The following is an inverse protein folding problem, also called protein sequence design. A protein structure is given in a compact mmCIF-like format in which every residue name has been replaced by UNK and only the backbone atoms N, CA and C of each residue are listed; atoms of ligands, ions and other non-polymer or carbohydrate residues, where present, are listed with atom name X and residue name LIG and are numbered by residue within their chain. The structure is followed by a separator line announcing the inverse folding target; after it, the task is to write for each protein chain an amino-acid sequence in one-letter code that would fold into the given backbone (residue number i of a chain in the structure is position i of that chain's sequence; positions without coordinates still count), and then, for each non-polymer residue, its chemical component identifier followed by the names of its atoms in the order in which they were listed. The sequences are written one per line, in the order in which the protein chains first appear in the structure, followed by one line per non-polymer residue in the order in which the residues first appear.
data_IF_018416868603
#
_entry.id   IF_018416868603
#
_cell.length_a   1.000
_cell.length_b   1.000
_cell.length_c   1.000
_cell.angle_alpha   90.00
_cell.angle_beta   90.00
_cell.angle_gamma   90.00
#
_symmetry.space_group_name_H-M   'P 1'
#
loop_
_entity.id
_entity.type
_entity.pdbx_description
1 polymer ?
#
# COMPACT_ATOMS: atom_id res chain seq x y z
N UNK A 1 14.53 8.26 -9.54
CA UNK A 1 13.50 8.32 -10.08
C UNK A 1 11.60 8.51 -9.78
N UNK A 2 11.55 9.51 -9.54
CA UNK A 2 10.14 9.16 -8.49
C UNK A 2 9.03 8.83 -9.53
N UNK A 3 8.03 7.97 -9.15
CA UNK A 3 6.86 7.53 -9.25
C UNK A 3 5.52 7.55 -8.23
N UNK A 4 4.66 7.01 -9.11
CA UNK A 4 3.26 6.79 -7.95
C UNK A 4 3.28 5.62 -8.33
N UNK A 5 2.00 5.02 -7.44
CA UNK A 5 1.12 3.89 -8.08
C UNK A 5 0.27 3.72 -7.29
N UNK A 6 -0.77 3.06 -7.78
CA UNK A 6 -2.04 2.58 -7.09
C UNK A 6 -1.95 0.94 -7.30
N UNK A 7 -2.77 0.50 -5.86
CA UNK A 7 -2.61 -1.02 -5.83
C UNK A 7 -3.81 -1.56 -5.26
N UNK A 8 -4.27 -2.92 -5.72
CA UNK A 8 -5.81 -3.48 -5.32
C UNK A 8 -5.12 -4.82 -4.69
N UNK A 9 -4.98 -4.99 -3.19
CA UNK A 9 -4.70 -6.55 -3.14
C UNK A 9 -5.92 -7.20 -2.40
N UNK A 10 -5.87 -8.59 -3.17
CA UNK A 10 -7.34 -9.70 -2.63
C UNK A 10 -6.40 -10.64 -1.85
N UNK A 11 -7.37 -11.71 -1.13
CA UNK A 11 -7.15 -12.40 -0.25
C UNK A 11 -7.08 -12.72 1.09
N UNK A 12 -6.47 -13.20 1.98
CA UNK A 12 -6.86 -12.48 3.20
C UNK A 12 -5.88 -11.48 3.70
N UNK A 13 -6.92 -10.25 3.80
CA UNK A 13 -6.05 -9.13 4.00
C UNK A 13 -6.51 -7.90 4.97
N UNK A 14 -7.80 -8.71 5.44
CA UNK A 14 -8.49 -7.70 6.06
C UNK A 14 -8.56 -8.73 7.51
N UNK A 15 -8.72 -7.69 8.79
CA UNK A 15 -8.53 -8.45 9.87
C UNK A 15 -6.68 -8.83 10.54
N UNK A 16 -5.91 -8.82 9.50
CA UNK A 16 -4.59 -9.14 9.90
C UNK A 16 -3.24 -8.03 10.14
N UNK A 17 -4.19 -6.96 10.21
CA UNK A 17 -3.08 -5.52 10.81
C UNK A 17 -2.57 -5.59 9.47
N UNK A 18 -2.84 -5.56 8.12
CA UNK A 18 -2.19 -5.63 6.52
C UNK A 18 -2.38 -3.80 6.70
N UNK A 19 -3.05 -2.70 7.14
CA UNK A 19 -3.00 -1.38 6.92
C UNK A 19 -2.20 -1.02 8.27
N UNK A 20 -1.55 -1.42 9.23
CA UNK A 20 -0.49 -0.81 9.71
C UNK A 20 0.88 -1.95 9.81
N UNK A 21 0.85 -2.59 9.26
CA UNK A 21 1.97 -3.50 8.53
C UNK A 21 2.31 -2.20 7.24
N UNK A 22 1.27 -2.08 5.87
CA UNK A 22 1.38 -1.01 4.98
C UNK A 22 2.05 0.51 5.50
N UNK A 23 1.92 0.98 6.62
CA UNK A 23 2.51 2.05 7.38
C UNK A 23 3.63 1.59 7.43
N UNK A 24 4.28 0.85 8.54
CA UNK A 24 5.25 0.56 9.36
C UNK A 24 6.51 0.25 8.29
N UNK A 25 6.16 -0.40 6.95
CA UNK A 25 7.07 -0.32 5.99
C UNK A 25 7.12 0.54 5.25
N UNK A 26 6.12 1.22 4.97
CA UNK A 26 6.25 2.57 4.05
C UNK A 26 7.11 3.54 5.31
N UNK A 27 6.80 3.84 5.83
CA UNK A 27 7.59 4.94 6.52
C UNK A 27 9.37 4.18 6.60
N UNK A 28 9.94 3.24 6.99
CA UNK A 28 10.69 2.32 7.15
C UNK A 28 11.52 2.93 5.56
N UNK A 29 10.99 2.85 4.38
CA UNK A 29 11.25 2.82 3.02
C UNK A 29 11.37 4.09 2.80
N UNK A 30 10.65 5.41 3.24
CA UNK A 30 10.55 6.69 3.18
C UNK A 30 9.48 6.68 1.93
N UNK A 31 8.72 6.00 1.99
CA UNK A 31 7.36 6.05 0.62
C UNK A 31 6.36 6.44 1.61
N UNK A 32 5.95 7.55 0.81
CA UNK A 32 4.40 8.02 1.63
C UNK A 32 3.17 8.36 0.58
N UNK A 33 2.07 8.24 0.86
CA UNK A 33 0.57 7.84 0.35
C UNK A 33 -0.23 7.85 1.80
N UNK A 34 -1.21 6.49 1.14
CA UNK A 34 -2.07 6.29 2.23
C UNK A 34 -2.25 4.49 1.55
N UNK A 35 -3.34 3.81 2.98
CA UNK A 35 -3.74 2.38 2.78
C UNK A 35 -5.06 2.52 3.36
N UNK A 36 -6.15 1.76 2.46
CA UNK A 36 -7.58 1.20 3.45
C UNK A 36 -7.82 0.13 3.43
N UNK A 37 -9.12 -0.38 3.88
CA UNK A 37 -9.63 -1.46 3.68
C UNK A 37 -11.00 -0.44 2.49
N UNK A 38 -11.57 -1.64 1.69
CA UNK A 38 -12.50 -2.24 1.19
C UNK A 38 -13.67 -2.34 0.96
N UNK A 39 -14.59 -2.00 0.84
CA UNK A 39 -16.13 -3.32 1.08
C UNK A 39 -15.96 -4.53 0.51
N UNK A 40 -15.44 -4.34 -0.59
CA UNK A 40 -15.55 -5.72 -0.88
C UNK A 40 -14.22 -6.84 -0.71
N UNK A 41 -13.58 -6.44 0.36
CA UNK A 41 -12.82 -7.19 1.29
C UNK A 41 -11.30 -7.01 1.09
N UNK A 42 -10.59 -6.21 -0.71
CA UNK A 42 -9.90 -5.70 -0.65
C UNK A 42 -9.05 -4.80 0.33
N UNK A 43 -7.55 -4.70 0.50
CA UNK A 43 -6.94 -3.62 0.73
C UNK A 43 -6.36 -2.51 -0.89
N UNK A 44 -6.56 -1.53 -0.54
CA UNK A 44 -6.04 -0.88 -1.67
C UNK A 44 -4.87 0.67 -1.43
N UNK A 45 -4.62 0.98 -1.98
CA UNK A 45 -2.95 1.62 -1.48
C UNK A 45 -2.73 2.29 -2.76
N UNK A 46 -1.93 3.96 -2.05
CA UNK A 46 -1.40 4.50 -3.34
C UNK A 46 -0.06 5.15 -2.22
N UNK A 47 0.68 4.99 -3.38
CA UNK A 47 2.31 4.85 -2.36
C UNK A 47 2.92 5.98 -3.56
N UNK A 48 3.36 7.43 -3.60
CA UNK A 48 4.33 7.95 -4.06
C UNK A 48 5.28 7.82 -3.34
N UNK A 49 6.74 8.42 -4.03
CA UNK A 49 8.07 7.77 -3.74
C UNK A 49 9.53 7.40 -4.87
N UNK A 50 10.79 7.57 -4.29
CA UNK A 50 11.59 6.62 -5.71
C UNK A 50 11.25 5.61 -5.51
N UNK A 51 11.21 5.23 -7.32
CA UNK A 51 10.86 3.77 -7.54
C UNK A 51 11.47 2.72 -7.30
N UNK A 52 12.65 2.62 -6.77
CA UNK A 52 13.68 1.66 -6.23
C UNK A 52 12.76 1.45 -4.91
N UNK A 53 12.19 2.52 -4.20
CA UNK A 53 11.79 1.88 -2.90
C UNK A 53 10.45 1.71 -2.97
N UNK A 54 9.60 2.21 -4.09
CA UNK A 54 8.10 2.03 -4.30
C UNK A 54 8.14 0.49 -4.80
N UNK A 55 9.34 -0.27 -5.55
CA UNK A 55 9.53 -1.67 -5.71
C UNK A 55 9.79 -2.30 -4.39
N UNK A 56 10.49 -1.92 -3.62
CA UNK A 56 10.77 -2.69 -2.26
C UNK A 56 9.23 -2.54 -1.61
N UNK A 57 8.37 -1.51 -1.18
CA UNK A 57 7.61 -1.45 -0.74
C UNK A 57 6.42 -2.51 -1.37
N UNK A 58 6.31 -2.92 -2.16
CA UNK A 58 5.40 -3.15 -2.98
C UNK A 58 5.67 -5.28 -3.15
N UNK A 59 7.11 -5.15 -3.24
CA UNK A 59 7.36 -6.46 -2.58
C UNK A 59 6.82 -7.05 -1.16
N UNK A 60 7.33 -6.20 -0.32
CA UNK A 60 6.36 -6.30 0.94
C UNK A 60 4.89 -6.03 0.90
N UNK A 61 4.42 -5.07 0.57
CA UNK A 61 2.96 -5.66 0.24
C UNK A 61 2.53 -6.73 -0.25
N UNK A 62 3.09 -7.40 -1.17
CA UNK A 62 2.71 -9.03 -1.83
C UNK A 62 2.87 -9.68 -0.82
N UNK A 63 3.88 -9.82 0.62
CA UNK A 63 3.98 -10.76 1.00
C UNK A 63 3.09 -10.30 2.47
N UNK A 64 2.59 -8.89 2.49
CA UNK A 64 1.82 -8.92 3.60
C UNK A 64 2.70 -9.20 5.25
N UNK A 65 1.51 -8.82 6.43
CA UNK A 65 1.69 -9.53 7.95
C UNK A 65 1.52 -10.64 8.05
N UNK A 66 2.75 -11.47 9.06
CA UNK A 66 2.70 -12.97 9.41
C UNK A 66 0.60 -13.40 9.16
N UNK A 67 0.46 -13.19 9.49
CA UNK A 67 -1.47 -13.65 9.59
C UNK A 67 -2.03 -13.23 8.13
N UNK A 68 -1.86 -12.36 7.53
CA UNK A 68 -2.08 -12.27 5.79
C UNK A 68 -2.00 -13.38 4.79
N UNK A 69 -2.21 -13.68 4.09
CA UNK A 69 -1.99 -14.18 2.54
C UNK A 69 -2.74 -13.64 1.47
N UNK A 70 -1.94 -13.31 0.60
CA UNK A 70 -1.46 -12.31 -0.22
C UNK A 70 -1.98 -13.07 -1.41
N UNK A 71 -3.48 -13.04 -2.35
CA UNK A 71 -3.50 -13.72 -3.54
C UNK A 71 -3.34 -13.37 -4.70
N UNK A 72 -3.42 -12.01 -4.92
CA UNK A 72 -3.24 -11.31 -5.93
C UNK A 72 -3.11 -9.64 -5.96
N UNK A 73 -2.13 -9.05 -5.97
CA UNK A 73 -1.46 -7.12 -6.59
C UNK A 73 -1.67 -6.99 -7.59
N UNK A 74 -3.22 -6.36 -7.49
CA UNK A 74 -3.34 -5.63 -9.04
C UNK A 74 -2.27 -3.96 -8.88
N UNK A 75 -1.38 -3.59 -9.76
CA UNK A 75 -1.00 -2.52 -9.78
C UNK A 75 -0.57 -1.80 -10.74
N UNK A 76 -1.06 -0.38 -10.60
CA UNK A 76 -0.74 0.53 -11.54
C UNK A 76 0.06 1.50 -11.65
N UNK A 77 1.19 2.01 -12.39
CA UNK A 77 2.31 2.65 -12.23
C UNK A 77 1.80 4.03 -12.64
N UNK A 78 2.29 5.14 -12.72
CA UNK A 78 1.27 6.68 -12.46
C UNK A 78 3.01 7.65 -12.58
N UNK A 79 2.77 8.71 -13.64
CA UNK A 79 3.42 9.71 -12.55
C UNK A 79 3.55 10.05 -11.05
N UNK A 80 4.61 10.77 -10.79
CA UNK A 80 4.97 11.22 -9.47
C UNK A 80 4.09 12.22 -9.37
N UNK A 81 3.35 12.63 -8.54
CA UNK A 81 2.70 14.11 -8.41
C UNK A 81 2.87 14.78 -6.91
N UNK A 82 3.24 14.36 -6.28
CA UNK A 82 4.21 14.94 -4.78
C UNK A 82 2.57 15.20 -3.80
N UNK A 83 1.81 14.78 -3.93
CA UNK A 83 0.39 15.06 -3.57
C UNK A 83 0.70 14.65 -1.75
N UNK A 84 1.38 13.40 -1.08
CA UNK A 84 1.41 13.07 0.05
C UNK A 84 3.04 13.76 0.95
N UNK A 85 2.75 14.05 2.16
CA UNK A 85 4.04 14.52 2.89
C UNK A 85 4.32 13.13 3.98
N UNK A 86 3.29 12.44 4.05
CA UNK A 86 3.51 11.22 5.14
C UNK A 86 2.64 9.31 4.74
N UNK A 87 2.85 8.76 4.93
CA UNK A 87 1.87 7.56 4.87
C UNK A 87 0.89 7.17 5.57
N UNK A 88 -0.45 7.85 5.17
CA UNK A 88 -1.57 7.52 6.26
C UNK A 88 -2.64 6.14 6.08
N UNK A 89 -3.24 5.68 7.37
CA UNK A 89 -4.64 5.06 7.41
C UNK A 89 -5.47 5.47 7.08
N UNK A 90 -6.54 5.50 5.88
CA UNK A 90 -7.48 6.13 5.50
C UNK A 90 -8.89 5.22 6.11
N UNK A 91 -9.82 5.45 6.32
CA UNK A 91 -11.00 4.68 6.98
C UNK A 91 -11.84 5.11 5.78
N UNK A 92 -12.48 3.91 5.33
CA UNK A 92 -13.81 4.16 4.36
C UNK A 92 -14.57 4.66 5.22
N UNK A 93 -14.97 5.58 4.39
CA UNK A 93 -16.50 6.55 4.51
C UNK A 93 -17.65 6.09 4.46
N UNK A 94 -18.55 5.95 5.26
CA UNK A 94 -19.92 5.89 5.26
C UNK A 94 -20.54 6.29 4.64
#
# INVERSE_FOLDING_TARGET
MKARFHAFISGRVQGVAFRYFAQEVASDLGVTGWVRNLYDGRVEVVAEGEKDRLEQFLVQLKRGPRLARVEEVEVSWEDFRDEFSDFSIKFSGF
#
